data_IF_267066910305
#
_entry.id   IF_267066910305
#
_cell.length_a   1.000
_cell.length_b   1.000
_cell.length_c   1.000
_cell.angle_alpha   90.00
_cell.angle_beta   90.00
_cell.angle_gamma   90.00
#
_symmetry.space_group_name_H-M   'P 1'
#
loop_
_entity.id
_entity.type
_entity.pdbx_description
1 polymer ?
#
# COMPACT_ATOMS: atom_id res chain seq x y z
N UNK A 1 -3.06 -13.15 29.41
CA UNK A 1 -1.76 -13.82 29.18
C UNK A 1 -2.15 -15.11 29.82
N UNK A 2 -1.63 -16.51 29.92
CA UNK A 2 -1.98 -17.33 30.53
C UNK A 2 -0.92 -17.29 31.81
N UNK A 3 -1.54 -17.00 33.02
CA UNK A 3 -0.99 -16.77 34.35
C UNK A 3 -0.06 -18.33 35.16
N UNK A 4 0.01 -19.70 34.05
CA UNK A 4 0.43 -20.33 34.95
C UNK A 4 1.68 -20.97 33.79
N UNK A 5 1.06 -20.66 32.69
CA UNK A 5 1.86 -20.98 31.08
C UNK A 5 2.36 -19.87 30.87
N UNK A 6 2.43 -18.76 30.86
CA UNK A 6 3.11 -17.72 30.26
C UNK A 6 2.49 -17.31 28.57
N UNK A 7 2.02 -18.21 27.94
CA UNK A 7 1.42 -18.11 26.82
C UNK A 7 0.62 -16.91 26.47
N UNK A 8 0.16 -16.64 25.82
CA UNK A 8 -0.49 -15.19 24.97
C UNK A 8 -1.72 -16.49 24.65
N UNK A 9 -2.92 -15.42 25.08
CA UNK A 9 -4.52 -16.16 24.75
C UNK A 9 -4.66 -16.06 23.30
N UNK A 10 -4.10 -15.22 22.39
CA UNK A 10 -4.29 -14.61 20.83
C UNK A 10 -2.86 -15.88 20.40
N UNK A 11 -3.79 -16.83 19.88
CA UNK A 11 -2.32 -17.55 18.85
C UNK A 11 -1.54 -17.16 17.69
N UNK A 12 -1.74 -16.15 17.60
CA UNK A 12 -1.31 -15.06 16.42
C UNK A 12 -0.22 -14.40 16.85
N UNK A 13 -0.16 -14.02 18.29
CA UNK A 13 0.60 -12.97 18.88
C UNK A 13 1.52 -14.04 19.73
N UNK A 14 1.44 -15.42 20.03
CA UNK A 14 1.70 -16.06 20.31
C UNK A 14 2.98 -16.81 19.62
N UNK A 15 2.04 -17.00 18.10
CA UNK A 15 3.29 -17.44 16.99
C UNK A 15 4.51 -16.09 16.25
N UNK A 16 4.06 -14.86 16.98
CA UNK A 16 4.75 -13.82 16.83
C UNK A 16 5.77 -13.89 17.85
N UNK A 17 5.28 -14.14 18.84
CA UNK A 17 6.51 -13.83 19.50
C UNK A 17 7.48 -15.01 19.89
N UNK A 18 7.26 -16.16 19.86
CA UNK A 18 7.70 -17.79 19.69
C UNK A 18 8.46 -17.67 18.21
N UNK A 19 8.56 -16.42 17.06
CA UNK A 19 9.61 -16.21 16.35
C UNK A 19 10.25 -15.03 16.04
N UNK A 20 9.90 -14.66 16.82
CA UNK A 20 11.02 -13.32 17.41
C UNK A 20 11.95 -13.86 18.71
N UNK A 21 11.74 -14.76 19.40
CA UNK A 21 12.61 -15.30 20.33
C UNK A 21 13.18 -16.36 20.40
N UNK A 22 12.98 -16.94 19.24
CA UNK A 22 13.22 -17.78 18.45
C UNK A 22 14.58 -17.57 17.37
N UNK A 23 14.72 -16.58 16.68
CA UNK A 23 15.55 -15.62 16.15
C UNK A 23 15.93 -14.67 16.66
N UNK A 24 15.52 -14.22 17.64
CA UNK A 24 16.60 -13.21 18.39
C UNK A 24 17.64 -13.47 19.62
N UNK A 25 17.06 -14.97 20.60
CA UNK A 25 17.91 -15.32 21.49
C UNK A 25 17.81 -16.97 21.19
N UNK A 26 17.04 -17.79 21.10
CA UNK A 26 17.42 -19.46 21.01
C UNK A 26 18.62 -19.72 19.81
N UNK A 27 18.16 -19.25 18.40
CA UNK A 27 18.66 -19.55 17.61
C UNK A 27 20.47 -18.99 17.34
N UNK A 28 20.71 -17.93 17.76
CA UNK A 28 21.76 -17.28 18.31
C UNK A 28 22.52 -18.53 19.46
N UNK A 29 21.54 -18.61 20.26
CA UNK A 29 22.45 -19.28 21.96
C UNK A 29 22.99 -20.43 21.13
N UNK A 30 22.05 -21.22 20.63
CA UNK A 30 22.37 -22.47 19.96
C UNK A 30 23.69 -23.15 19.09
N UNK A 31 23.89 -21.55 18.54
CA UNK A 31 24.86 -21.50 17.48
C UNK A 31 26.27 -21.34 18.45
N UNK A 32 26.79 -20.35 19.41
CA UNK A 32 27.24 -19.69 20.17
C UNK A 32 27.83 -21.23 20.97
N UNK A 33 26.37 -22.49 21.79
CA UNK A 33 26.99 -22.55 22.55
C UNK A 33 27.67 -24.50 21.90
N UNK A 34 26.95 -24.82 20.37
CA UNK A 34 27.32 -25.53 19.84
C UNK A 34 28.81 -25.47 19.51
N UNK A 35 29.26 -24.23 18.69
CA UNK A 35 30.49 -23.61 18.73
C UNK A 35 31.91 -23.58 19.65
N UNK A 36 31.30 -23.63 21.04
CA UNK A 36 32.07 -23.41 22.07
C UNK A 36 31.91 -24.61 22.41
N UNK A 37 31.22 -25.52 22.61
CA UNK A 37 31.65 -27.59 22.68
C UNK A 37 32.21 -28.04 22.54
N UNK A 38 32.24 -27.68 20.37
CA UNK A 38 32.85 -28.10 19.69
C UNK A 38 34.87 -27.69 19.86
N UNK A 39 34.98 -26.24 20.26
CA UNK A 39 36.10 -25.99 20.96
C UNK A 39 36.68 -26.62 22.05
N UNK A 40 35.68 -26.75 23.09
CA UNK A 40 35.87 -27.55 23.93
C UNK A 40 36.52 -28.80 24.21
N UNK A 41 35.39 -29.57 23.38
CA UNK A 41 36.19 -31.00 22.71
C UNK A 41 37.21 -31.14 21.99
N UNK A 42 37.33 -30.54 20.81
CA UNK A 42 39.03 -30.35 20.22
C UNK A 42 40.03 -29.86 21.79
N UNK A 43 39.56 -29.16 22.02
CA UNK A 43 40.95 -28.95 23.63
C UNK A 43 40.87 -30.79 23.68
N UNK A 44 39.99 -31.01 24.45
CA UNK A 44 39.51 -32.31 25.27
C UNK A 44 40.18 -33.59 24.45
N UNK A 45 40.36 -33.50 23.21
CA UNK A 45 40.93 -34.81 22.34
C UNK A 45 42.68 -34.26 21.73
N UNK A 46 42.68 -33.57 22.06
CA UNK A 46 44.21 -32.95 22.51
C UNK A 46 44.85 -33.12 23.53
N UNK A 47 44.33 -33.07 24.45
CA UNK A 47 44.86 -33.58 26.21
C UNK A 47 44.64 -34.70 26.33
N UNK A 48 43.67 -35.48 25.41
CA UNK A 48 44.08 -36.79 25.90
C UNK A 48 44.88 -37.81 25.02
N UNK A 49 45.03 -36.89 23.80
CA UNK A 49 46.02 -37.71 22.89
C UNK A 49 47.11 -37.79 23.82
N UNK A 50 47.41 -36.20 24.49
CA UNK A 50 49.05 -35.96 24.67
C UNK A 50 49.05 -37.02 26.28
N UNK A 51 47.96 -37.09 26.98
CA UNK A 51 48.03 -37.82 28.22
C UNK A 51 47.91 -39.45 27.84
N UNK A 52 47.31 -39.84 26.31
CA UNK A 52 47.47 -41.35 26.31
C UNK A 52 46.06 -41.55 27.03
N UNK A 53 45.00 -41.18 27.91
CA UNK A 53 43.89 -41.64 28.30
C UNK A 53 43.31 -41.93 27.37
N UNK A 54 42.97 -43.11 26.10
CA UNK A 54 42.17 -43.03 25.50
C UNK A 54 40.46 -43.93 25.73
N UNK A 55 40.43 -44.12 26.88
CA UNK A 55 39.15 -44.23 27.53
C UNK A 55 37.99 -43.01 27.70
N UNK A 56 36.62 -43.48 27.49
CA UNK A 56 35.69 -42.57 26.63
C UNK A 56 35.70 -42.06 25.94
N UNK A 57 36.92 -42.33 24.59
CA UNK A 57 37.00 -41.93 23.30
C UNK A 57 35.73 -41.68 22.72
N UNK A 58 35.32 -42.96 22.40
CA UNK A 58 33.58 -42.80 21.88
C UNK A 58 32.60 -42.23 22.37
N UNK A 59 32.46 -41.65 23.86
CA UNK A 59 31.52 -40.33 24.23
C UNK A 59 32.06 -39.37 23.14
N UNK A 60 33.51 -38.99 23.97
CA UNK A 60 33.50 -37.67 23.11
C UNK A 60 33.25 -37.80 21.49
N UNK A 61 33.59 -38.31 20.67
CA UNK A 61 33.23 -38.59 19.53
C UNK A 61 32.08 -38.70 19.11
N UNK A 62 31.06 -38.95 20.36
CA UNK A 62 29.63 -39.03 19.61
C UNK A 62 29.24 -37.64 20.02
N UNK A 63 29.50 -37.18 20.96
CA UNK A 63 29.25 -35.74 21.37
C UNK A 63 29.63 -34.77 20.26
N UNK A 64 31.01 -34.89 19.62
CA UNK A 64 31.54 -33.86 18.57
C UNK A 64 30.81 -34.20 17.47
N UNK A 65 30.12 -35.27 17.27
CA UNK A 65 28.92 -35.41 15.99
C UNK A 65 28.08 -35.01 16.00
N UNK A 66 26.72 -34.92 17.33
CA UNK A 66 25.72 -34.52 17.72
C UNK A 66 26.31 -32.40 17.72
N UNK A 67 27.32 -31.84 18.31
CA UNK A 67 27.19 -30.71 18.24
C UNK A 67 27.52 -29.95 16.73
N UNK A 68 28.36 -30.95 16.10
CA UNK A 68 28.34 -30.54 14.50
C UNK A 68 26.89 -30.76 13.98
N UNK A 69 26.27 -31.89 14.37
CA UNK A 69 24.85 -31.80 13.58
C UNK A 69 23.96 -30.66 14.03
N UNK A 70 24.12 -30.16 14.88
CA UNK A 70 23.42 -29.35 15.80
C UNK A 70 23.80 -27.73 14.94
N UNK A 71 25.08 -27.32 14.38
CA UNK A 71 25.40 -26.36 13.80
C UNK A 71 24.19 -27.05 12.35
N UNK A 72 24.75 -28.00 11.23
CA UNK A 72 24.18 -27.94 10.50
C UNK A 72 22.61 -27.71 10.47
N UNK A 73 22.08 -28.12 11.67
CA UNK A 73 20.63 -28.71 11.38
C UNK A 73 19.62 -27.20 12.20
N UNK A 74 20.26 -26.70 12.64
CA UNK A 74 20.02 -24.97 13.49
C UNK A 74 20.12 -24.04 12.41
N UNK A 75 20.83 -24.42 11.56
CA UNK A 75 21.18 -23.62 10.58
C UNK A 75 20.04 -23.57 9.07
N UNK A 76 19.80 -24.93 8.88
CA UNK A 76 18.78 -25.15 7.80
C UNK A 76 17.40 -25.02 7.93
N UNK A 77 17.40 -25.30 9.42
CA UNK A 77 15.45 -25.42 10.15
C UNK A 77 15.93 -25.00 11.29
N UNK A 78 16.13 -23.43 11.61
CA UNK A 78 15.55 -22.61 12.83
C UNK A 78 14.87 -23.45 13.46
N UNK A 79 13.39 -23.16 12.92
CA UNK A 79 12.43 -23.91 13.68
C UNK A 79 12.86 -25.28 15.07
N UNK A 80 14.00 -26.15 15.14
CA UNK A 80 14.82 -26.68 15.31
C UNK A 80 15.14 -26.53 16.61
N UNK A 81 16.23 -25.32 16.52
CA UNK A 81 16.93 -25.30 17.62
C UNK A 81 16.44 -25.47 19.01
N UNK A 82 14.95 -25.12 19.29
CA UNK A 82 14.78 -25.18 20.81
C UNK A 82 15.05 -26.85 20.72
N UNK A 83 14.76 -27.60 19.79
CA UNK A 83 14.95 -29.39 20.56
C UNK A 83 16.25 -29.66 20.30
N UNK A 84 16.76 -28.84 19.86
CA UNK A 84 18.52 -28.74 19.57
C UNK A 84 19.56 -28.31 21.15
N UNK A 85 18.28 -27.00 21.85
CA UNK A 85 18.97 -26.84 22.91
C UNK A 85 18.52 -27.85 24.05
N UNK A 86 17.60 -28.38 24.37
CA UNK A 86 17.02 -29.08 24.99
C UNK A 86 18.15 -30.42 24.62
N UNK A 87 18.04 -31.04 23.72
CA UNK A 87 19.13 -31.99 23.90
C UNK A 87 20.76 -31.72 24.04
N UNK A 88 21.17 -30.40 23.64
CA UNK A 88 22.40 -30.32 24.36
C UNK A 88 22.39 -30.52 25.76
N UNK A 89 21.41 -29.30 26.41
CA UNK A 89 21.03 -29.95 27.66
C UNK A 89 21.24 -31.33 28.58
N UNK A 90 20.87 -32.41 27.78
CA UNK A 90 20.63 -33.58 28.53
C UNK A 90 22.13 -34.23 27.71
N UNK A 91 22.59 -34.10 26.35
CA UNK A 91 24.03 -34.34 26.81
C UNK A 91 25.38 -33.74 27.68
N UNK A 92 25.09 -32.55 27.35
CA UNK A 92 26.11 -31.90 29.30
C UNK A 92 25.71 -32.56 30.52
N UNK A 93 24.22 -33.35 30.89
CA UNK A 93 24.18 -33.96 32.53
C UNK A 93 24.79 -35.41 31.79
N UNK A 94 25.02 -35.77 30.78
CA UNK A 94 25.66 -37.11 30.59
C UNK A 94 27.23 -36.62 30.44
N UNK A 95 27.43 -35.64 30.37
CA UNK A 95 28.68 -35.47 30.60
C UNK A 95 29.68 -34.77 32.21
N UNK A 96 28.11 -34.07 32.76
CA UNK A 96 28.34 -33.97 34.44
C UNK A 96 28.74 -35.46 34.63
N UNK A 97 28.21 -36.18 34.86
CA UNK A 97 27.77 -37.79 34.95
C UNK A 97 29.44 -38.87 35.17
N UNK A 98 29.93 -38.19 34.17
CA UNK A 98 31.25 -38.81 33.37
C UNK A 98 32.43 -38.13 34.28
N UNK A 99 32.62 -38.70 35.93
CA UNK A 99 33.29 -38.09 37.02
C UNK A 99 34.28 -39.54 37.17
N UNK A 100 35.53 -38.93 36.75
CA UNK A 100 36.91 -39.54 37.12
C UNK A 100 37.09 -39.66 38.69
N UNK A 101 37.46 -40.94 38.95
CA UNK A 101 37.55 -41.38 40.87
C UNK A 101 38.70 -40.17 41.55
N UNK A 102 39.70 -39.37 40.08
CA UNK A 102 41.01 -38.94 40.71
C UNK A 102 40.64 -36.95 40.96
N UNK A 103 39.67 -36.33 40.86
CA UNK A 103 39.32 -35.16 40.75
C UNK A 103 40.10 -34.59 42.22
N UNK A 104 41.02 -33.82 42.12
CA UNK A 104 40.86 -32.70 43.59
C UNK A 104 39.53 -32.14 43.49
N UNK A 105 39.28 -31.46 44.96
CA UNK A 105 38.23 -30.78 45.37
C UNK A 105 38.22 -29.47 44.83
N UNK A 106 38.82 -29.12 44.47
CA UNK A 106 38.65 -27.52 43.96
C UNK A 106 38.47 -27.86 42.52
N UNK A 107 38.75 -28.77 41.58
CA UNK A 107 38.60 -29.38 39.86
C UNK A 107 36.84 -29.65 40.56
N UNK A 108 36.43 -30.25 40.87
CA UNK A 108 35.42 -30.76 41.45
C UNK A 108 34.22 -29.35 41.08
N UNK A 109 35.03 -28.50 41.92
CA UNK A 109 34.20 -27.29 42.63
C UNK A 109 33.78 -26.44 41.18
N UNK A 110 35.34 -26.14 40.69
CA UNK A 110 34.97 -25.68 39.48
C UNK A 110 34.29 -26.32 37.98
N UNK A 111 34.59 -27.13 37.89
CA UNK A 111 33.51 -28.24 37.02
C UNK A 111 32.05 -28.25 36.97
N UNK A 112 31.70 -28.28 39.28
CA UNK A 112 30.44 -27.95 38.95
C UNK A 112 29.58 -26.49 38.79
N UNK A 113 30.26 -25.50 39.14
CA UNK A 113 29.72 -24.12 38.54
C UNK A 113 30.15 -23.72 36.90
N UNK A 114 31.15 -24.52 37.01
CA UNK A 114 30.75 -24.04 35.12
C UNK A 114 29.76 -24.85 34.63
N UNK A 115 29.01 -26.48 34.69
CA UNK A 115 28.20 -26.53 34.55
C UNK A 115 26.72 -26.16 34.91
N UNK A 116 26.69 -25.71 36.22
CA UNK A 116 25.65 -24.77 36.73
C UNK A 116 24.95 -23.33 35.79
N UNK A 117 26.14 -22.69 35.56
CA UNK A 117 26.38 -21.84 34.68
C UNK A 117 25.64 -21.97 32.76
N UNK A 118 26.48 -23.01 32.14
CA UNK A 118 25.82 -23.70 30.92
C UNK A 118 24.55 -24.00 31.16
N UNK A 119 24.06 -24.97 32.63
CA UNK A 119 22.60 -25.15 32.51
C UNK A 119 22.03 -23.89 32.72
N UNK A 120 22.11 -23.06 33.71
CA UNK A 120 21.64 -21.58 33.53
C UNK A 120 21.27 -20.94 32.47
N UNK A 121 22.48 -20.41 31.41
CA UNK A 121 22.57 -20.00 30.14
C UNK A 121 21.21 -20.58 29.61
N UNK A 122 21.15 -22.14 29.40
CA UNK A 122 20.09 -22.78 28.20
C UNK A 122 18.67 -22.58 28.67
N UNK A 123 18.20 -22.80 30.22
CA UNK A 123 17.55 -22.42 30.82
C UNK A 123 16.50 -21.23 30.71
N UNK A 124 17.45 -19.94 30.93
CA UNK A 124 16.96 -18.86 30.51
C UNK A 124 16.09 -18.55 28.60
N UNK A 125 16.94 -18.88 27.54
CA UNK A 125 17.02 -19.59 26.36
C UNK A 125 15.60 -19.98 26.12
N UNK A 126 15.53 -20.92 26.96
CA UNK A 126 14.31 -21.94 26.56
C UNK A 126 12.71 -21.07 27.05
N UNK A 127 11.67 -21.65 26.86
CA UNK A 127 10.31 -21.21 27.18
C UNK A 127 9.97 -21.57 28.56
N UNK A 128 9.49 -20.96 29.55
CA UNK A 128 9.16 -21.50 30.79
C UNK A 128 8.88 -22.74 30.83
N UNK A 129 7.78 -23.38 29.93
CA UNK A 129 7.21 -24.54 30.37
C UNK A 129 8.68 -25.65 29.96
N UNK A 130 9.29 -26.36 29.32
CA UNK A 130 10.30 -26.57 29.11
C UNK A 130 11.22 -26.37 29.86
N UNK A 131 11.14 -24.98 30.23
CA UNK A 131 12.74 -24.38 30.96
C UNK A 131 12.19 -25.39 32.40
N UNK A 132 11.23 -24.87 32.95
CA UNK A 132 10.71 -25.74 34.24
C UNK A 132 10.72 -27.79 34.25
N UNK A 133 10.13 -28.00 33.63
CA UNK A 133 10.55 -29.10 33.38
C UNK A 133 11.97 -29.76 33.40
N UNK A 134 13.00 -29.30 32.14
CA UNK A 134 14.28 -30.08 32.30
C UNK A 134 14.60 -29.84 33.67
N UNK A 135 14.74 -28.58 34.37
CA UNK A 135 15.14 -27.77 35.70
C UNK A 135 14.67 -29.02 36.67
N UNK A 136 13.75 -29.37 36.64
CA UNK A 136 12.77 -30.24 37.88
C UNK A 136 13.53 -31.66 37.34
N UNK A 137 13.92 -32.38 36.10
CA UNK A 137 14.25 -33.34 35.86
C UNK A 137 15.39 -33.54 36.16
N UNK A 138 16.48 -32.38 36.57
CA UNK A 138 17.63 -32.42 36.52
C UNK A 138 17.97 -32.19 37.55
N UNK A 139 16.97 -31.85 38.63
CA UNK A 139 16.99 -31.95 40.00
C UNK A 139 17.00 -33.33 40.87
N UNK A 140 16.02 -34.12 39.96
CA UNK A 140 15.62 -35.65 39.99
C UNK A 140 17.08 -36.54 39.89
N UNK A 141 17.85 -35.99 38.68
CA UNK A 141 18.75 -37.06 37.98
C UNK A 141 20.03 -36.62 38.89
N UNK A 142 20.55 -35.54 39.78
CA UNK A 142 21.45 -35.06 40.56
C UNK A 142 21.32 -35.76 41.65
N UNK A 143 19.98 -35.94 42.17
CA UNK A 143 19.83 -36.49 43.73
C UNK A 143 19.88 -38.23 43.29
N UNK A 144 19.25 -38.32 42.14
CA UNK A 144 19.67 -39.93 42.32
C UNK A 144 21.23 -40.76 42.68
N UNK A 145 22.13 -39.75 41.17
CA UNK A 145 23.27 -40.00 40.71
C UNK A 145 23.80 -39.77 42.23
N UNK A 146 24.01 -38.89 43.17
CA UNK A 146 24.08 -38.87 44.30
C UNK A 146 23.95 -39.68 45.40
N UNK A 147 23.03 -40.36 45.71
CA UNK A 147 22.36 -41.48 45.89
C UNK A 147 23.05 -43.11 45.91
N UNK A 148 23.35 -43.01 44.16
CA UNK A 148 23.73 -44.23 43.95
C UNK A 148 25.77 -44.07 43.61
N UNK A 149 25.96 -42.81 44.07
CA UNK A 149 27.73 -43.24 44.15
C UNK A 149 28.31 -42.05 45.20
N UNK A 150 27.78 -41.91 45.99
CA UNK A 150 28.50 -40.85 47.45
C UNK A 150 27.46 -41.47 48.30
N UNK A 151 26.50 -42.25 48.67
CA UNK A 151 25.31 -42.78 49.83
C UNK A 151 24.58 -41.38 50.06
N UNK A 152 23.88 -41.56 51.35
CA UNK A 152 23.01 -40.35 51.66
C UNK A 152 23.91 -39.42 51.81
N UNK A 153 22.76 -37.96 51.16
CA UNK A 153 23.44 -36.92 51.34
C UNK A 153 22.38 -36.49 52.67
N UNK A 154 23.43 -34.98 53.47
CA UNK A 154 22.58 -34.56 54.49
C UNK A 154 21.27 -33.79 54.23
N UNK A 155 20.63 -34.26 54.87
CA UNK A 155 18.80 -33.23 55.31
C UNK A 155 18.81 -31.80 54.30
N UNK A 156 20.42 -30.97 55.27
CA UNK A 156 20.59 -29.94 54.47
C UNK A 156 20.67 -29.85 52.89
N UNK A 157 21.47 -30.92 52.38
CA UNK A 157 21.69 -30.63 50.91
C UNK A 157 20.49 -30.92 50.02
N UNK A 158 19.85 -31.86 50.74
CA UNK A 158 18.56 -31.97 50.17
C UNK A 158 17.42 -30.79 49.80
N UNK A 159 17.53 -30.37 51.04
CA UNK A 159 16.32 -29.27 51.27
C UNK A 159 16.93 -28.13 50.36
N UNK A 160 18.20 -27.57 50.40
CA UNK A 160 19.02 -26.71 49.80
C UNK A 160 18.51 -26.93 47.92
N UNK A 161 18.78 -28.11 47.65
CA UNK A 161 18.91 -28.40 46.13
C UNK A 161 17.47 -28.20 46.07
N UNK A 162 16.18 -28.41 46.21
CA UNK A 162 14.94 -28.44 46.02
C UNK A 162 14.81 -26.96 46.06
N UNK A 163 15.06 -26.19 47.24
CA UNK A 163 14.55 -24.50 47.38
C UNK A 163 15.31 -24.12 46.36
N UNK A 164 16.86 -24.18 45.81
CA UNK A 164 17.61 -23.74 44.43
C UNK A 164 16.82 -24.32 43.45
N UNK A 165 16.17 -24.55 43.20
CA UNK A 165 15.60 -25.43 42.10
C UNK A 165 14.19 -24.66 41.81
N UNK A 166 13.85 -24.11 42.88
CA UNK A 166 12.21 -23.79 42.72
C UNK A 166 12.37 -22.32 42.61
N UNK A 167 13.52 -21.41 43.05
CA UNK A 167 13.98 -20.36 42.91
C UNK A 167 13.99 -20.18 41.64
N UNK A 168 15.57 -21.31 41.03
CA UNK A 168 15.79 -20.78 39.54
C UNK A 168 14.13 -21.01 38.71
N UNK A 169 13.48 -21.76 38.74
CA UNK A 169 12.13 -21.67 38.28
C UNK A 169 11.14 -20.42 38.37
N UNK A 170 11.09 -19.73 39.64
CA UNK A 170 10.19 -18.20 39.60
C UNK A 170 11.34 -17.41 39.17
N UNK A 171 12.58 -17.33 39.12
CA UNK A 171 13.58 -16.75 38.05
C UNK A 171 13.14 -16.80 36.55
N UNK A 172 13.07 -18.26 35.91
CA UNK A 172 12.74 -17.95 34.90
C UNK A 172 11.30 -17.61 34.34
N UNK A 173 10.56 -17.90 35.20
CA UNK A 173 8.90 -17.18 35.38
C UNK A 173 9.13 -15.45 35.28
N UNK A 174 9.95 -14.88 35.91
CA UNK A 174 10.38 -13.16 35.75
C UNK A 174 10.41 -12.86 34.89
N UNK A 175 11.73 -13.82 34.57
CA UNK A 175 11.71 -13.46 33.15
C UNK A 175 11.36 -13.77 31.90
N UNK A 176 10.62 -14.58 32.17
CA UNK A 176 10.04 -14.91 30.58
C UNK A 176 8.41 -13.93 30.88
N UNK A 177 8.38 -13.66 31.92
CA UNK A 177 6.44 -12.95 32.17
C UNK A 177 7.51 -11.34 31.72
N UNK A 178 8.78 -10.45 31.71
CA UNK A 178 9.33 -9.63 31.41
C UNK A 178 9.59 -9.51 29.77
N UNK A 179 10.10 -10.51 29.26
CA UNK A 179 10.02 -10.41 27.95
C UNK A 179 8.88 -10.39 27.11
N UNK A 180 7.87 -11.27 27.89
CA UNK A 180 6.61 -11.38 26.87
C UNK A 180 5.71 -9.40 27.21
N UNK A 181 6.05 -9.10 28.27
CA UNK A 181 5.60 -7.87 28.52
C UNK A 181 6.20 -6.97 27.73
N UNK A 182 7.47 -6.81 27.34
CA UNK A 182 8.69 -5.60 26.51
C UNK A 182 7.79 -6.28 24.87
N UNK A 183 7.67 -7.35 24.34
CA UNK A 183 7.01 -7.71 23.06
C UNK A 183 5.50 -7.25 23.05
N UNK A 184 4.70 -7.27 24.21
CA UNK A 184 3.54 -6.93 24.14
C UNK A 184 3.47 -4.79 23.78
N UNK A 185 4.28 -4.83 24.58
CA UNK A 185 4.49 -3.22 24.10
C UNK A 185 4.76 -2.52 23.19
N UNK A 186 6.04 -3.32 22.97
CA UNK A 186 6.57 -2.91 21.24
C UNK A 186 5.35 -3.10 20.16
N UNK A 187 5.11 -4.60 20.19
CA UNK A 187 3.66 -4.92 19.38
C UNK A 187 2.56 -3.88 19.70
N UNK A 188 2.21 -3.40 20.79
CA UNK A 188 1.47 -2.03 21.15
C UNK A 188 1.43 -0.94 20.02
N UNK A 189 2.59 -0.64 20.07
CA UNK A 189 3.25 1.07 19.89
C UNK A 189 3.65 0.30 18.21
N UNK A 190 3.85 -0.34 17.57
CA UNK A 190 4.00 -0.98 16.42
C UNK A 190 2.49 -0.53 15.52
N UNK A 191 1.39 -1.20 16.29
CA UNK A 191 0.24 -1.32 15.70
C UNK A 191 -0.67 0.29 15.74
N UNK A 192 -0.39 0.38 16.55
CA UNK A 192 -0.88 2.18 17.25
C UNK A 192 -0.07 3.10 15.87
N UNK A 193 1.07 2.94 15.67
CA UNK A 193 1.70 4.14 14.03
C UNK A 193 1.20 3.84 13.26
N UNK A 194 0.62 2.07 13.27
CA UNK A 194 -0.03 1.68 11.88
C UNK A 194 -1.20 1.90 11.85
N UNK A 195 -2.21 2.27 12.90
CA UNK A 195 -3.28 2.92 13.39
C UNK A 195 -3.87 4.50 12.97
N UNK A 196 -3.00 5.19 13.62
CA UNK A 196 -3.05 6.71 13.78
C UNK A 196 -3.52 7.37 12.50
N UNK A 197 -2.51 6.56 10.95
CA UNK A 197 -2.68 7.05 9.43
C UNK A 197 -3.60 6.59 8.91
N UNK A 198 -4.64 5.60 9.87
CA UNK A 198 -5.98 5.09 9.54
C UNK A 198 -7.21 5.79 9.98
N UNK A 199 -7.22 5.94 11.45
CA UNK A 199 -8.37 6.71 11.87
C UNK A 199 -8.23 8.30 11.49
N UNK A 200 -6.83 9.63 11.12
CA UNK A 200 -7.36 10.52 10.60
C UNK A 200 -7.91 10.71 9.15
N UNK A 201 -8.93 11.08 9.00
CA UNK A 201 -9.97 11.31 7.58
C UNK A 201 -9.12 12.11 6.92
N UNK A 202 -8.82 13.36 7.14
CA UNK A 202 -7.76 14.38 7.10
C UNK A 202 -7.21 14.21 6.54
N UNK A 203 -6.19 15.18 5.65
CA UNK A 203 -5.36 14.98 4.83
C UNK A 203 -4.17 15.50 6.16
N UNK A 204 -2.99 14.77 6.43
CA UNK A 204 -2.16 14.99 7.67
C UNK A 204 -0.70 14.72 7.04
N UNK A 205 0.07 15.17 7.39
CA UNK A 205 1.12 14.82 7.31
C UNK A 205 1.89 14.66 8.84
N UNK A 206 3.02 14.24 9.35
CA UNK A 206 3.94 13.51 10.55
C UNK A 206 5.54 13.98 10.53
N UNK A 207 5.73 14.97 11.03
CA UNK A 207 7.54 15.32 10.57
C UNK A 207 8.10 15.07 12.34
N UNK A 208 9.43 15.15 11.81
CA UNK A 208 10.22 15.08 12.86
C UNK A 208 11.57 15.74 12.44
N UNK A 209 11.91 16.61 13.69
CA UNK A 209 12.84 17.65 13.34
C UNK A 209 14.64 16.66 13.34
N UNK A 210 15.34 16.22 12.36
CA UNK A 210 16.63 15.90 12.57
C UNK A 210 17.53 16.70 13.22
N UNK A 211 18.07 16.81 14.11
CA UNK A 211 19.06 17.66 14.64
C UNK A 211 20.01 17.49 13.76
N UNK A 212 20.84 16.13 13.30
CA UNK A 212 21.93 15.83 12.65
C UNK A 212 21.88 16.74 11.18
N UNK A 213 21.27 16.60 10.43
CA UNK A 213 21.03 17.69 9.11
C UNK A 213 20.30 18.89 8.98
N UNK A 214 19.95 19.37 10.17
CA UNK A 214 18.80 20.71 10.88
C UNK A 214 17.71 20.86 9.80
N UNK A 215 16.86 19.47 9.85
CA UNK A 215 15.75 19.64 8.74
C UNK A 215 14.27 19.09 9.29
N UNK A 216 13.50 19.28 9.10
CA UNK A 216 12.62 18.26 9.17
C UNK A 216 12.32 17.46 8.18
N UNK A 217 12.22 16.13 8.45
CA UNK A 217 11.90 14.94 7.79
C UNK A 217 10.72 14.93 8.07
N UNK A 218 9.94 13.91 6.72
CA UNK A 218 8.13 13.69 6.84
C UNK A 218 8.64 12.08 7.31
N UNK A 219 7.76 11.50 8.68
CA UNK A 219 7.89 10.39 8.87
C UNK A 219 6.80 9.69 7.69
N UNK A 220 5.15 10.19 8.31
CA UNK A 220 4.38 9.40 7.54
C UNK A 220 3.31 10.69 6.67
N UNK A 221 2.21 10.44 5.74
CA UNK A 221 1.37 11.18 5.53
C UNK A 221 0.20 10.75 4.53
N UNK A 222 -0.74 11.05 4.67
CA UNK A 222 -2.01 10.64 3.57
C UNK A 222 -1.85 10.87 2.31
N UNK A 223 -0.78 10.01 1.28
CA UNK A 223 -0.32 10.61 0.23
C UNK A 223 -1.12 10.63 -0.49
N UNK A 224 -2.63 11.32 -0.42
CA UNK A 224 -3.78 10.90 -1.37
C UNK A 224 -4.05 12.57 -1.84
N UNK A 225 -3.43 13.49 -0.85
CA UNK A 225 -3.81 14.98 -0.88
C UNK A 225 -1.96 15.71 -1.44
N UNK A 226 -2.50 16.80 -2.38
CA UNK A 226 -1.72 17.26 -3.23
C UNK A 226 -0.59 18.17 -2.00
N UNK A 227 -0.55 18.75 -0.96
CA UNK A 227 0.85 19.00 -0.17
C UNK A 227 1.28 18.16 -0.11
N UNK A 228 0.90 16.63 0.85
CA UNK A 228 1.35 15.46 1.30
C UNK A 228 2.00 14.35 0.39
N UNK A 229 1.89 14.73 -0.93
CA UNK A 229 1.62 13.44 -1.41
C UNK A 229 3.03 12.48 -1.42
N UNK A 230 4.30 13.75 -1.42
CA UNK A 230 5.86 13.26 -1.10
C UNK A 230 6.29 14.08 -0.48
N UNK A 231 7.64 13.79 0.03
CA UNK A 231 8.42 14.38 0.68
C UNK A 231 8.52 15.63 -0.06
N UNK A 232 9.35 16.34 -0.79
CA UNK A 232 9.72 17.07 -1.53
C UNK A 232 8.46 18.17 -1.48
N UNK A 233 7.26 17.55 -1.76
CA UNK A 233 5.97 18.65 -1.80
C UNK A 233 5.82 19.12 -0.35
N UNK A 234 5.99 18.10 0.19
CA UNK A 234 5.59 18.44 1.68
C UNK A 234 6.50 19.93 2.08
N UNK A 235 8.12 19.54 2.30
CA UNK A 235 9.08 20.49 2.12
C UNK A 235 8.94 21.66 1.37
N UNK A 236 8.55 21.30 0.56
CA UNK A 236 7.96 22.91 -0.33
C UNK A 236 7.31 23.62 0.43
N UNK A 237 5.76 22.66 0.71
CA UNK A 237 4.86 23.59 1.65
C UNK A 237 4.99 24.03 2.80
N UNK A 238 5.94 23.17 3.78
CA UNK A 238 6.71 24.01 4.83
C UNK A 238 7.19 25.39 4.45
N UNK A 239 8.27 25.03 3.27
CA UNK A 239 9.32 26.47 3.39
C UNK A 239 8.22 27.91 3.11
N UNK A 240 7.20 27.36 1.96
CA UNK A 240 6.39 28.74 1.25
C UNK A 240 5.46 28.96 1.83
N UNK A 241 4.39 28.72 2.69
CA UNK A 241 3.60 28.64 3.60
C UNK A 241 4.30 29.74 4.57
N UNK A 242 3.28 30.64 4.89
CA UNK A 242 3.74 31.98 5.92
C UNK A 242 1.82 31.82 6.71
N UNK A 243 2.33 31.83 8.20
CA UNK A 243 1.39 32.10 9.24
C UNK A 243 0.88 33.56 9.04
N UNK A 244 0.04 33.48 9.40
CA UNK A 244 -0.94 34.69 9.20
C UNK A 244 -0.92 35.51 10.70
N UNK A 245 -0.82 34.54 11.74
CA UNK A 245 -0.43 35.22 13.00
C UNK A 245 0.18 35.67 13.18
N UNK A 246 1.84 35.39 12.85
CA UNK A 246 3.12 35.90 12.68
C UNK A 246 3.78 36.34 12.09
N UNK A 247 3.17 36.67 10.17
CA UNK A 247 4.28 36.60 9.28
C UNK A 247 5.43 35.62 9.34
N UNK A 248 5.66 34.91 9.74
CA UNK A 248 6.74 34.04 9.13
C UNK A 248 6.55 32.94 8.66
N UNK A 249 7.27 32.08 7.61
CA UNK A 249 7.22 31.15 7.41
C UNK A 249 6.75 29.87 8.36
N UNK A 250 6.07 29.20 7.77
CA UNK A 250 5.82 28.05 8.71
C UNK A 250 6.94 26.95 8.80
N UNK A 251 7.96 27.26 8.44
CA UNK A 251 9.36 26.80 8.88
C UNK A 251 9.98 27.24 9.78
N UNK A 252 9.84 28.69 10.28
CA UNK A 252 10.31 29.21 11.14
C UNK A 252 9.85 29.27 12.39
N UNK A 253 8.22 28.83 12.08
CA UNK A 253 7.56 28.69 13.40
C UNK A 253 7.30 27.57 14.06
N UNK A 254 7.67 26.43 13.06
CA UNK A 254 8.07 24.97 13.79
C UNK A 254 9.02 24.94 14.34
N UNK A 255 10.17 25.95 13.99
CA UNK A 255 11.50 26.00 14.59
C UNK A 255 11.54 26.27 15.71
N UNK A 256 11.19 27.40 15.94
CA UNK A 256 10.24 27.86 17.35
C UNK A 256 10.00 27.11 18.23
N UNK A 257 8.72 26.48 18.00
CA UNK A 257 8.34 25.32 18.59
C UNK A 257 9.26 24.37 19.05
N UNK A 258 9.88 24.16 18.17
CA UNK A 258 11.22 22.72 18.57
C UNK A 258 11.89 23.22 19.67
N UNK A 259 12.52 24.82 19.61
CA UNK A 259 13.02 24.90 20.64
C UNK A 259 12.67 24.80 21.95
N UNK A 260 11.37 25.65 21.72
CA UNK A 260 10.53 25.94 23.04
C UNK A 260 10.33 24.45 23.60
N UNK A 261 9.45 23.92 22.91
CA UNK A 261 9.13 22.46 23.97
C UNK A 261 9.99 21.23 23.92
N UNK A 262 11.29 21.45 23.34
CA UNK A 262 12.42 20.42 23.07
C UNK A 262 12.50 19.98 24.67
N UNK A 263 12.67 20.82 25.42
CA UNK A 263 13.48 20.67 27.05
C UNK A 263 12.19 20.86 27.92
N UNK A 264 11.52 20.56 27.80
CA UNK A 264 10.17 20.41 28.58
C UNK A 264 9.40 18.90 28.56
N UNK A 265 10.21 18.29 30.06
CA UNK A 265 10.03 17.02 30.15
C UNK A 265 8.25 16.57 29.91
N UNK A 266 6.79 17.58 30.30
CA UNK A 266 6.24 17.31 30.11
C UNK A 266 5.05 18.23 29.07
N UNK A 267 4.96 17.68 27.90
CA UNK A 267 4.31 18.34 26.76
C UNK A 267 2.38 17.53 27.11
N UNK A 268 1.93 17.72 27.63
CA UNK A 268 0.73 17.82 27.98
C UNK A 268 -0.38 18.42 26.22
N UNK A 269 -0.69 17.30 25.57
CA UNK A 269 -1.33 17.63 24.43
C UNK A 269 -1.70 19.29 23.72
N UNK A 270 -0.62 20.13 23.18
CA UNK A 270 -0.34 21.36 22.76
C UNK A 270 -1.38 21.44 21.50
N UNK A 271 -2.36 21.88 20.92
CA UNK A 271 -2.54 21.64 19.95
C UNK A 271 -3.08 23.20 19.31
N UNK A 272 -2.44 23.81 18.18
CA UNK A 272 -2.34 24.91 17.56
C UNK A 272 -3.44 25.56 16.28
N UNK A 273 -4.04 26.16 16.05
CA UNK A 273 -4.83 26.07 14.86
C UNK A 273 -4.14 27.45 14.21
N UNK A 274 -4.06 27.24 12.98
CA UNK A 274 -3.02 28.15 12.10
C UNK A 274 -3.79 28.48 10.77
N UNK A 275 -3.76 29.82 10.69
CA UNK A 275 -4.38 29.90 9.23
C UNK A 275 -3.07 30.23 8.59
N UNK A 276 -2.90 29.85 7.38
CA UNK A 276 -1.84 29.43 6.37
C UNK A 276 -2.09 30.35 5.33
N UNK A 277 -1.09 31.00 4.60
CA UNK A 277 -0.86 31.38 3.19
C UNK A 277 -0.02 30.58 2.38
N UNK A 278 -0.21 30.22 1.00
CA UNK A 278 0.25 29.40 0.40
C UNK A 278 -0.37 29.28 -1.40
N UNK A 279 0.41 29.80 -2.08
CA UNK A 279 0.17 30.05 -3.60
C UNK A 279 -1.22 31.06 -3.60
N UNK A 280 -1.04 32.19 -2.34
CA UNK A 280 -2.22 33.16 -2.48
C UNK A 280 -4.09 32.29 -2.00
N UNK A 281 -4.24 31.06 -1.56
CA UNK A 281 -4.57 30.14 -1.30
C UNK A 281 -5.00 30.34 0.71
N UNK A 282 -6.12 30.24 1.09
CA UNK A 282 -6.08 30.58 2.88
C UNK A 282 -6.29 29.27 2.80
N UNK A 283 -5.04 28.48 3.78
CA UNK A 283 -4.83 27.03 4.36
C UNK A 283 -5.69 27.21 5.93
N UNK A 284 -6.14 26.31 6.37
CA UNK A 284 -6.51 25.90 8.02
C UNK A 284 -5.36 24.79 8.36
N UNK A 285 -4.57 24.94 8.98
CA UNK A 285 -3.70 23.50 9.52
C UNK A 285 -3.70 23.47 11.23
N UNK A 286 -4.44 22.47 11.40
CA UNK A 286 -4.07 22.00 13.44
C UNK A 286 -2.73 21.61 13.19
N UNK A 287 -2.19 22.21 14.28
CA UNK A 287 -0.86 21.47 14.37
C UNK A 287 -1.01 20.97 16.02
N UNK A 288 -0.39 19.39 16.00
CA UNK A 288 -0.60 18.79 17.26
C UNK A 288 0.73 18.00 17.26
N UNK A 289 0.92 18.72 18.96
CA UNK A 289 3.05 18.22 19.47
C UNK A 289 2.44 17.01 20.15
N UNK A 290 3.60 15.84 19.79
CA UNK A 290 3.49 14.64 20.24
C UNK A 290 4.79 14.24 21.02
N UNK A 291 5.13 14.66 21.83
CA UNK A 291 6.73 13.65 22.77
C UNK A 291 6.60 12.83 23.49
N UNK A 292 7.48 11.35 22.88
CA UNK A 292 7.61 10.45 23.53
C UNK A 292 9.34 10.11 24.36
N UNK A 293 10.05 10.13 23.04
CA UNK A 293 11.38 9.76 23.12
C UNK A 293 11.52 11.39 22.42
N UNK A 294 10.86 11.93 20.90
CA UNK A 294 11.61 12.92 20.23
C UNK A 294 10.03 13.68 20.13
N UNK A 295 10.37 14.68 19.45
CA UNK A 295 9.28 15.75 19.35
C UNK A 295 8.60 15.65 18.00
N UNK A 296 7.69 15.28 17.59
CA UNK A 296 6.87 15.35 16.67
C UNK A 296 5.83 16.06 16.08
N UNK A 297 5.19 16.45 15.48
CA UNK A 297 4.36 17.19 14.62
C UNK A 297 3.68 16.85 13.21
N UNK A 298 2.39 16.74 14.23
CA UNK A 298 1.10 16.26 13.64
C UNK A 298 0.60 17.39 12.85
N UNK A 299 0.61 17.09 11.68
CA UNK A 299 0.03 18.55 10.59
C UNK A 299 -1.47 17.90 10.02
N UNK A 300 -2.56 18.47 10.63
CA UNK A 300 -3.77 18.48 9.50
C UNK A 300 -4.08 19.13 8.68
N UNK A 301 -4.52 18.86 7.50
CA UNK A 301 -5.42 20.14 7.03
C UNK A 301 -6.86 20.35 7.49
N UNK A 302 -7.11 21.02 7.59
CA UNK A 302 -8.43 20.86 7.50
C UNK A 302 -10.15 21.47 6.55
N UNK A 303 -9.51 22.49 5.83
CA UNK A 303 -9.99 23.11 4.64
C UNK A 303 -9.08 23.45 3.75
N UNK A 304 -8.86 23.40 2.24
CA UNK A 304 -8.69 24.59 1.40
C UNK A 304 -9.93 25.15 1.48
N UNK A 305 -9.77 26.45 0.95
CA UNK A 305 -10.78 27.32 1.06
C UNK A 305 -12.40 26.94 0.18
N UNK A 306 -12.78 26.78 1.80
CA UNK A 306 -14.34 26.53 1.42
C UNK A 306 -15.07 27.40 0.68
N UNK A 307 -14.82 28.64 0.60
CA UNK A 307 -15.56 29.78 -0.72
C UNK A 307 -15.85 28.70 -1.96
N UNK A 308 -14.02 28.84 -2.55
CA UNK A 308 -13.47 28.32 -3.84
C UNK A 308 -14.34 26.46 -4.43
N UNK A 309 -14.04 25.92 -3.14
CA UNK A 309 -14.97 24.83 -3.23
C UNK A 309 -16.08 24.60 -3.34
N UNK A 310 -17.65 25.71 -2.96
CA UNK A 310 -18.69 26.23 -3.46
C UNK A 310 -18.97 27.18 -4.14
N UNK A 311 -18.24 27.37 -4.85
CA UNK A 311 -18.13 28.57 -5.69
C UNK A 311 -17.96 27.68 -6.88
N UNK A 312 -17.25 26.61 -7.05
CA UNK A 312 -17.05 26.25 -8.14
C UNK A 312 -18.24 24.97 -8.46
N UNK A 313 -18.98 24.62 -7.33
CA UNK A 313 -20.12 23.90 -7.38
C UNK A 313 -21.41 24.39 -7.21
N UNK A 314 -21.54 26.10 -7.06
CA UNK A 314 -22.59 26.42 -7.56
C UNK A 314 -22.57 27.03 -8.93
N UNK A 315 -21.38 26.98 -9.47
CA UNK A 315 -20.73 27.35 -10.91
C UNK A 315 -21.54 26.34 -11.95
N UNK A 316 -21.11 25.21 -11.37
CA UNK A 316 -21.31 23.93 -12.14
C UNK A 316 -22.79 23.49 -12.04
N UNK A 317 -23.38 23.84 -11.03
CA UNK A 317 -25.08 24.17 -10.87
C UNK A 317 -25.69 25.17 -11.93
N UNK A 318 -25.33 25.89 -11.87
CA UNK A 318 -26.09 27.39 -12.69
C UNK A 318 -25.67 26.87 -13.93
N UNK A 319 -24.30 26.61 -14.98
CA UNK A 319 -23.92 25.84 -16.14
C UNK A 319 -24.95 25.18 -16.14
N UNK A 320 -25.38 23.70 -15.55
CA UNK A 320 -26.22 22.91 -15.77
C UNK A 320 -27.89 23.02 -16.12
N UNK A 321 -27.96 24.25 -15.45
CA UNK A 321 -29.38 24.83 -15.54
C UNK A 321 -29.55 26.09 -16.75
N UNK A 322 -28.41 26.17 -17.03
CA UNK A 322 -28.54 27.26 -18.05
C UNK A 322 -28.51 26.48 -19.46
N UNK A 323 -27.77 25.46 -19.85
CA UNK A 323 -27.68 24.56 -20.98
C UNK A 323 -29.05 23.46 -20.82
N UNK A 324 -29.83 23.78 -19.46
CA UNK A 324 -30.98 22.79 -19.32
C UNK A 324 -31.87 23.98 -20.12
N UNK A 325 -32.15 25.54 -19.94
CA UNK A 325 -32.88 26.08 -19.94
C UNK A 325 -32.29 26.42 -21.42
N UNK A 326 -31.36 26.66 -22.48
CA UNK A 326 -31.33 26.26 -23.89
C UNK A 326 -31.79 25.55 -24.36
N UNK A 327 -31.50 24.14 -23.78
CA UNK A 327 -32.31 22.83 -24.72
C UNK A 327 -33.41 23.27 -24.25
N UNK A 328 -34.36 23.40 -23.52
CA UNK A 328 -35.61 23.67 -23.08
C UNK A 328 -36.17 24.81 -24.63
N UNK A 329 -35.55 25.45 -24.83
CA UNK A 329 -35.70 26.97 -25.51
C UNK A 329 -35.51 26.07 -27.07
N UNK A 330 -34.97 25.61 -26.93
CA UNK A 330 -34.29 24.97 -28.61
C UNK A 330 -35.21 24.35 -29.49
N UNK A 331 -35.93 23.29 -27.86
CA UNK A 331 -37.07 22.01 -28.78
C UNK A 331 -38.42 22.84 -28.85
N UNK A 332 -38.85 24.10 -28.31
CA UNK A 332 -39.96 24.82 -28.53
C UNK A 332 -39.52 25.64 -29.96
N UNK A 333 -38.25 26.60 -30.06
CA UNK A 333 -38.18 27.03 -31.08
C UNK A 333 -38.19 26.14 -32.90
N UNK A 334 -37.84 24.81 -32.61
CA UNK A 334 -38.26 23.35 -33.07
C UNK A 334 -39.47 23.37 -33.51
N UNK A 335 -39.87 23.02 -32.33
CA UNK A 335 -41.67 22.83 -32.74
C UNK A 335 -42.51 24.17 -33.28
N UNK A 336 -42.39 25.39 -32.89
CA UNK A 336 -42.67 26.64 -33.61
C UNK A 336 -42.43 26.80 -35.33
N UNK A 337 -41.30 26.29 -35.50
CA UNK A 337 -40.76 26.57 -36.82
C UNK A 337 -41.40 25.27 -37.61
N UNK A 338 -41.44 23.96 -36.84
CA UNK A 338 -42.05 22.87 -37.48
C UNK A 338 -43.39 23.29 -37.78
N UNK A 339 -44.08 23.75 -36.65
CA UNK A 339 -45.68 23.86 -37.04
C UNK A 339 -45.96 25.15 -37.99
N UNK A 340 -45.17 26.29 -37.97
CA UNK A 340 -44.98 27.38 -39.18
C UNK A 340 -45.09 26.97 -40.24
N UNK A 341 -43.87 26.06 -40.49
CA UNK A 341 -43.32 25.53 -42.27
C UNK A 341 -44.23 24.45 -42.53
N UNK A 342 -45.35 23.47 -41.60
CA UNK A 342 -45.51 22.45 -42.33
C UNK A 342 -47.22 22.96 -43.03
N UNK A 343 -47.31 24.19 -43.16
CA UNK A 343 -48.27 24.69 -44.07
C UNK A 343 -48.12 25.24 -45.43
N UNK A 344 -46.83 25.11 -45.44
CA UNK A 344 -46.07 25.23 -46.91
C UNK A 344 -45.69 24.14 -47.67
N UNK A 345 -46.26 23.44 -47.32
CA UNK A 345 -45.72 21.92 -48.14
C UNK A 345 -43.63 21.93 -48.63
N UNK A 346 -43.34 22.58 -47.61
CA UNK A 346 -41.78 22.57 -47.93
C UNK A 346 -41.19 21.50 -46.96
N UNK A 347 -41.57 20.20 -46.54
CA UNK A 347 -41.19 19.20 -45.89
C UNK A 347 -39.59 18.87 -45.72
N UNK A 348 -38.69 18.98 -46.86
CA UNK A 348 -37.42 18.82 -47.36
C UNK A 348 -36.15 20.37 -46.58
N UNK A 349 -37.15 21.38 -46.59
CA UNK A 349 -36.03 22.55 -46.18
C UNK A 349 -36.55 22.44 -44.96
N UNK A 350 -37.80 22.45 -44.06
CA UNK A 350 -38.17 21.75 -42.38
C UNK A 350 -36.99 21.07 -42.23
N UNK A 351 -36.61 20.08 -42.27
CA UNK A 351 -36.06 18.73 -42.54
C UNK A 351 -34.22 19.25 -42.35
N UNK A 352 -33.68 20.36 -43.26
CA UNK A 352 -32.43 20.92 -43.57
C UNK A 352 -32.18 21.50 -42.47
N UNK A 353 -33.48 22.86 -42.07
CA UNK A 353 -33.37 24.18 -41.08
C UNK A 353 -33.08 23.13 -39.76
N UNK A 354 -33.53 22.01 -39.38
CA UNK A 354 -33.63 21.54 -38.40
C UNK A 354 -32.21 20.57 -37.93
N UNK A 355 -31.60 20.25 -39.43
CA UNK A 355 -30.42 19.27 -39.38
C UNK A 355 -29.35 20.42 -38.94
N UNK A 356 -29.57 21.26 -40.16
CA UNK A 356 -28.54 22.69 -39.85
C UNK A 356 -28.62 22.95 -37.88
N UNK A 357 -29.55 23.72 -37.71
CA UNK A 357 -29.89 23.94 -36.10
C UNK A 357 -28.92 22.83 -35.26
N UNK A 358 -29.43 21.23 -35.07
CA UNK A 358 -29.27 20.70 -34.92
C UNK A 358 -27.41 20.25 -34.46
N UNK A 359 -26.50 20.39 -35.79
CA UNK A 359 -25.54 20.45 -35.78
C UNK A 359 -24.60 21.79 -35.36
N UNK A 360 -25.35 23.31 -35.48
CA UNK A 360 -25.01 23.58 -34.63
C UNK A 360 -24.85 23.96 -33.71
N UNK A 361 -25.81 23.22 -32.90
CA UNK A 361 -26.20 22.86 -31.20
C UNK A 361 -24.74 22.18 -30.87
N UNK A 362 -24.91 20.67 -31.42
CA UNK A 362 -23.68 20.15 -30.95
C UNK A 362 -22.23 20.10 -31.26
N UNK A 363 -21.63 20.90 -32.32
CA UNK A 363 -21.02 21.72 -32.29
C UNK A 363 -20.00 22.57 -31.43
N UNK A 364 -21.32 23.76 -30.57
CA UNK A 364 -20.81 24.13 -29.67
C UNK A 364 -20.51 23.81 -28.14
N UNK A 365 -21.45 22.00 -28.51
CA UNK A 365 -21.33 21.53 -26.48
C UNK A 365 -20.00 20.42 -27.06
N UNK A 366 -19.29 20.42 -28.32
CA UNK A 366 -18.29 19.28 -28.25
C UNK A 366 -19.03 18.03 -27.71
N UNK A 367 -20.44 17.91 -28.13
CA UNK A 367 -20.59 15.97 -28.16
C UNK A 367 -20.62 15.45 -29.37
N UNK A 368 -20.05 14.10 -29.01
CA UNK A 368 -19.86 13.30 -30.38
C UNK A 368 -21.70 12.61 -31.15
N UNK A 369 -21.79 12.45 -32.32
CA UNK A 369 -22.99 12.28 -32.82
C UNK A 369 -23.56 11.18 -32.18
N UNK A 370 -25.05 11.26 -31.91
CA UNK A 370 -25.55 9.52 -31.62
C UNK A 370 -25.92 9.33 -32.99
N UNK A 371 -24.70 8.25 -33.57
CA UNK A 371 -24.77 7.38 -34.69
C UNK A 371 -25.99 6.26 -34.84
N UNK A 372 -26.71 6.06 -35.95
CA UNK A 372 -27.29 5.24 -35.75
C UNK A 372 -27.54 4.31 -37.22
N UNK A 373 -27.91 2.71 -37.30
CA UNK A 373 -27.56 1.90 -38.57
C UNK A 373 -28.55 3.22 -39.35
N UNK A 374 -28.27 2.92 -40.65
CA UNK A 374 -28.92 4.16 -41.60
C UNK A 374 -29.22 2.79 -43.19
N UNK A 375 -29.53 2.44 -43.37
CA UNK A 375 -30.22 2.20 -45.02
C UNK A 375 -29.88 3.75 -45.77
N UNK A 376 -28.50 3.45 -46.95
CA UNK A 376 -28.04 4.75 -46.94
C UNK A 376 -29.12 4.85 -48.55
N UNK A 377 -29.27 3.80 -49.22
CA UNK A 377 -30.18 3.57 -50.39
C UNK A 377 -31.31 3.88 -49.91
N UNK A 378 -32.29 3.51 -49.27
CA UNK A 378 -33.84 4.09 -48.88
C UNK A 378 -33.62 5.47 -48.82
N UNK A 379 -32.47 6.16 -47.64
CA UNK A 379 -32.78 7.27 -47.29
C UNK A 379 -32.68 7.80 -48.10
N UNK A 380 -31.24 8.42 -49.27
CA UNK A 380 -30.74 8.88 -49.83
C UNK A 380 -32.39 9.23 -51.60
N UNK A 381 -32.82 7.65 -51.65
CA UNK A 381 -34.05 7.84 -52.92
C UNK A 381 -35.10 8.46 -52.42
N UNK A 382 -35.58 8.14 -51.13
CA UNK A 382 -36.30 9.11 -50.31
C UNK A 382 -36.11 10.00 -50.52
N UNK A 383 -35.26 10.91 -49.97
CA UNK A 383 -34.71 12.62 -50.13
C UNK A 383 -34.70 12.91 -51.48
N UNK A 384 -34.56 11.95 -52.19
CA UNK A 384 -34.23 13.05 -53.68
C UNK A 384 -35.45 12.27 -54.90
N UNK A 385 -35.87 11.58 -54.45
CA UNK A 385 -37.43 11.02 -55.52
C UNK A 385 -38.45 12.74 -54.74
N UNK A 386 -38.47 13.68 -53.29
CA UNK A 386 -39.12 14.77 -53.07
C UNK A 386 -38.01 16.07 -53.83
N UNK A 387 -36.87 15.70 -54.28
CA UNK A 387 -36.26 17.30 -54.75
C UNK A 387 -36.46 17.13 -56.14
N UNK A 388 -35.83 16.10 -56.98
CA UNK A 388 -36.60 15.81 -58.42
C UNK A 388 -37.88 16.50 -58.69
N UNK A 389 -38.95 16.97 -57.92
CA UNK A 389 -39.88 17.86 -58.42
C UNK A 389 -39.49 19.05 -58.24
N UNK A 390 -38.13 19.53 -57.97
CA UNK A 390 -37.70 20.75 -58.50
C UNK A 390 -36.64 20.64 -59.18
N UNK A 391 -35.50 19.91 -59.14
CA UNK A 391 -34.27 19.55 -59.95
C UNK A 391 -33.97 18.55 -60.75
N UNK A 392 -33.54 18.72 -62.10
CA UNK A 392 -32.88 17.34 -62.54
C UNK A 392 -31.58 16.56 -62.21
N UNK A 393 -32.30 15.67 -61.28
CA UNK A 393 -30.74 14.73 -60.36
C UNK A 393 -31.64 13.38 -60.64
N UNK A 394 -30.31 12.60 -61.36
CA UNK A 394 -30.05 11.55 -61.13
C UNK A 394 -29.23 10.86 -60.25
N UNK A 395 -29.27 9.62 -59.25
CA UNK A 395 -29.02 9.03 -58.60
C UNK A 395 -28.95 7.77 -58.69
N UNK A 396 -27.47 6.79 -58.74
CA UNK A 396 -27.54 5.84 -59.07
C UNK A 396 -26.98 5.02 -58.10
N UNK A 397 -27.47 4.46 -57.30
CA UNK A 397 -26.85 3.31 -55.80
C UNK A 397 -26.82 2.26 -56.89
N UNK A 398 -25.29 1.87 -56.96
CA UNK A 398 -25.10 0.64 -57.19
C UNK A 398 -25.41 -1.31 -56.04
N UNK A 399 -25.49 -0.40 -54.82
CA UNK A 399 -25.61 -1.38 -53.59
C UNK A 399 -26.61 -0.85 -52.59
N UNK A 400 -27.77 -2.01 -51.95
CA UNK A 400 -27.99 -1.77 -51.42
C UNK A 400 -27.76 -1.39 -49.48
N UNK A 401 -26.83 -0.62 -49.29
CA UNK A 401 -25.98 -0.15 -48.25
C UNK A 401 -26.50 0.09 -46.90
N UNK A 402 -25.90 -0.10 -45.69
CA UNK A 402 -26.56 -0.12 -43.90
C UNK A 402 -25.38 0.04 -43.45
N UNK A 403 -25.45 1.82 -43.01
CA UNK A 403 -23.95 1.63 -42.38
C UNK A 403 -24.31 2.93 -40.88
N UNK A 404 -23.64 3.02 -39.51
CA UNK A 404 -23.90 3.17 -39.18
C UNK A 404 -23.04 4.79 -38.56
N UNK A 405 -24.00 5.95 -38.66
CA UNK A 405 -24.01 6.88 -39.18
C UNK A 405 -24.85 7.82 -38.94
N UNK A 406 -24.73 9.09 -38.55
CA UNK A 406 -26.00 10.26 -38.01
C UNK A 406 -26.84 10.73 -39.91
N UNK A 407 -28.17 10.61 -40.26
CA UNK A 407 -28.63 11.12 -40.42
C UNK A 407 -28.98 12.61 -40.91
N UNK A 408 -28.35 13.36 -39.63
CA UNK A 408 -28.05 14.63 -40.11
C UNK A 408 -27.05 15.05 -40.53
N UNK A 409 -26.09 14.57 -40.84
CA UNK A 409 -24.73 14.64 -41.71
C UNK A 409 -25.20 14.24 -42.91
N UNK A 410 -25.46 13.24 -43.61
CA UNK A 410 -26.07 12.94 -45.15
C UNK A 410 -26.97 14.19 -45.71
N UNK A 411 -28.20 14.57 -44.72
CA UNK A 411 -29.15 15.64 -45.42
C UNK A 411 -28.28 16.68 -45.67
N UNK A 412 -27.08 17.11 -44.91
CA UNK A 412 -26.28 18.62 -45.13
C UNK A 412 -25.59 18.42 -45.98
N UNK A 413 -25.15 17.71 -45.99
CA UNK A 413 -24.39 16.79 -47.56
C UNK A 413 -24.97 16.67 -48.73
N UNK A 414 -26.19 16.43 -48.83
CA UNK A 414 -27.17 16.63 -50.21
C UNK A 414 -27.62 18.04 -50.05
N UNK A 415 -28.05 18.79 -49.12
CA UNK A 415 -28.49 20.38 -49.42
C UNK A 415 -27.22 20.98 -49.62
N UNK A 416 -26.09 20.89 -49.35
CA UNK A 416 -24.98 21.69 -50.01
C UNK A 416 -24.39 21.21 -51.44
N UNK A 417 -24.75 19.95 -52.12
CA UNK A 417 -25.08 19.72 -53.24
C UNK A 417 -25.51 20.38 -54.13
N UNK A 418 -26.79 20.79 -53.94
CA UNK A 418 -28.45 21.27 -54.59
C UNK A 418 -27.77 22.49 -54.44
N UNK A 419 -27.31 23.33 -53.15
CA UNK A 419 -27.12 24.98 -53.22
C UNK A 419 -26.06 24.79 -54.21
N UNK A 420 -25.16 24.42 -54.43
CA UNK A 420 -23.87 24.48 -55.44
C UNK A 420 -24.56 24.20 -56.90
N UNK A 421 -25.19 24.03 -57.03
CA UNK A 421 -26.12 23.15 -58.26
C UNK A 421 -26.94 23.95 -59.07
N UNK A 422 -26.98 24.27 -60.57
CA UNK A 422 -27.48 24.75 -60.95
C UNK A 422 -28.94 24.35 -61.36
N UNK A 423 -30.29 24.73 -60.95
CA UNK A 423 -31.33 24.26 -61.79
C UNK A 423 -31.70 23.63 -62.85
N UNK A 424 -31.15 23.68 -63.92
CA UNK A 424 -31.03 23.61 -65.25
C UNK A 424 -29.87 22.47 -65.71
N UNK A 425 -29.14 21.99 -64.46
CA UNK A 425 -27.55 20.99 -64.90
C UNK A 425 -28.46 19.65 -64.18
N UNK A 426 -27.95 18.50 -65.13
CA UNK A 426 -28.26 17.44 -64.70
C UNK A 426 -27.34 16.99 -63.27
N UNK A 427 -27.59 17.09 -62.20
CA UNK A 427 -26.90 16.51 -61.18
C UNK A 427 -26.40 15.03 -61.47
N UNK A 428 -25.89 14.05 -61.71
CA UNK A 428 -25.59 12.61 -61.13
C UNK A 428 -24.17 12.38 -60.16
N UNK A 429 -24.95 11.19 -59.09
CA UNK A 429 -24.39 11.27 -58.14
C UNK A 429 -24.16 9.84 -58.29
N UNK A 430 -23.33 9.17 -58.16
CA UNK A 430 -23.07 7.43 -58.09
C UNK A 430 -22.26 7.37 -56.68
N UNK A 431 -23.04 6.42 -56.18
CA UNK A 431 -22.32 6.30 -54.98
C UNK A 431 -22.08 4.47 -54.72
N UNK A 432 -20.15 4.27 -55.24
CA UNK A 432 -19.83 3.07 -55.41
C UNK A 432 -19.19 2.64 -53.74
N UNK A 433 -19.07 1.54 -53.60
CA UNK A 433 -18.52 0.92 -52.16
C UNK A 433 -17.01 0.43 -52.69
N UNK A 434 -16.11 0.13 -51.95
CA UNK A 434 -14.52 -0.47 -52.57
C UNK A 434 -13.95 -0.59 -51.13
N UNK A 435 -14.29 -2.20 -50.80
CA UNK A 435 -13.25 -2.03 -49.00
C UNK A 435 -13.56 -1.70 -47.93
N UNK A 436 -14.29 -1.27 -47.15
CA UNK A 436 -15.00 -0.43 -46.46
C UNK A 436 -15.04 0.87 -46.58
N UNK A 437 -15.10 1.31 -47.89
CA UNK A 437 -15.07 2.41 -48.40
C UNK A 437 -16.59 3.02 -48.97
N UNK A 438 -17.28 3.93 -49.12
CA UNK A 438 -18.16 4.66 -50.01
C UNK A 438 -17.42 5.74 -50.42
N UNK A 439 -17.77 6.14 -51.55
CA UNK A 439 -17.27 7.05 -52.72
C UNK A 439 -18.40 7.94 -53.29
N UNK A 440 -18.58 8.84 -53.44
CA UNK A 440 -19.81 9.76 -53.77
C UNK A 440 -19.04 10.92 -54.86
N UNK A 441 -19.51 9.36 -56.23
CA UNK A 441 -19.08 10.48 -57.89
C UNK A 441 -19.80 11.28 -58.14
N UNK A 442 -19.85 12.34 -57.80
CA UNK A 442 -20.63 13.55 -58.30
C UNK A 442 -20.05 14.43 -59.29
N UNK A 443 -21.22 14.44 -60.70
CA UNK A 443 -21.39 15.30 -61.44
C UNK A 443 -22.10 16.00 -61.98
N UNK A 444 -21.83 17.07 -62.77
CA UNK A 444 -22.91 18.16 -63.13
C UNK A 444 -22.70 19.55 -62.08
N UNK A 445 -21.63 19.43 -61.25
CA UNK A 445 -21.67 21.42 -60.51
C UNK A 445 -20.71 22.36 -61.36
N UNK A 446 -20.93 23.44 -61.37
CA UNK A 446 -20.34 24.14 -62.13
C UNK A 446 -19.05 24.91 -60.97
N UNK A 447 -18.89 24.50 -60.01
CA UNK A 447 -17.81 24.70 -59.23
C UNK A 447 -17.50 24.20 -57.87
N UNK A 448 -16.57 23.57 -57.25
CA UNK A 448 -16.97 23.07 -55.81
C UNK A 448 -15.69 23.18 -54.88
N UNK A 449 -16.31 24.32 -53.84
CA UNK A 449 -15.39 24.64 -52.51
C UNK A 449 -15.41 23.87 -51.58
N UNK A 450 -13.80 23.22 -52.10
CA UNK A 450 -13.40 21.88 -50.86
C UNK A 450 -12.95 22.45 -49.22
N UNK A 451 -12.88 23.63 -49.33
CA UNK A 451 -12.43 24.00 -48.00
C UNK A 451 -13.03 24.21 -46.54
N UNK A 452 -14.48 24.50 -47.73
CA UNK A 452 -15.84 24.51 -46.28
C UNK A 452 -16.10 22.94 -45.76
N UNK A 453 -15.93 21.78 -46.92
CA UNK A 453 -16.19 20.33 -46.56
C UNK A 453 -15.13 19.58 -45.82
N UNK A 454 -13.90 20.25 -46.36
CA UNK A 454 -12.95 19.59 -44.94
C UNK A 454 -12.97 19.27 -43.42
N UNK A 455 -14.16 20.04 -42.90
CA UNK A 455 -14.45 19.26 -41.73
C UNK A 455 -15.47 18.47 -41.41
N UNK A 456 -16.51 18.44 -42.51
CA UNK A 456 -17.26 17.44 -42.52
C UNK A 456 -16.58 16.11 -43.09
N UNK A 457 -15.25 16.35 -44.14
CA UNK A 457 -14.60 15.19 -44.75
C UNK A 457 -14.07 14.39 -43.23
N UNK A 458 -13.50 15.19 -42.14
CA UNK A 458 -12.63 14.19 -41.11
C UNK A 458 -13.35 13.52 -40.04
N UNK A 459 -15.12 13.78 -40.11
CA UNK A 459 -15.68 13.20 -38.87
C UNK A 459 -16.41 12.15 -40.15
N UNK A 460 -16.57 12.13 -41.87
CA UNK A 460 -17.41 10.93 -41.72
C UNK A 460 -15.45 10.00 -42.55
N UNK A 461 -14.30 10.71 -42.84
CA UNK A 461 -13.31 9.93 -42.67
C UNK A 461 -13.12 9.33 -41.34
N UNK A 462 -13.65 8.10 -41.18
CA UNK A 462 -13.11 6.99 -40.73
C UNK A 462 -12.56 5.99 -41.70
N UNK A 463 -12.69 6.69 -43.14
CA UNK A 463 -12.81 5.44 -44.49
C UNK A 463 -12.10 6.43 -45.80
N UNK A 464 -13.33 7.39 -46.03
CA UNK A 464 -13.50 7.93 -47.67
C UNK A 464 -12.90 8.87 -48.43
N UNK A 465 -11.93 8.43 -49.34
CA UNK A 465 -11.18 9.78 -50.17
C UNK A 465 -12.09 9.91 -51.64
N UNK A 466 -11.80 11.47 -52.37
CA UNK A 466 -12.55 11.61 -53.62
C UNK A 466 -11.20 11.63 -54.52
N UNK A 467 -11.32 11.16 -55.87
CA UNK A 467 -10.16 11.78 -57.04
C UNK A 467 -11.54 12.76 -57.23
#
# INVERSE_FOLDING_TARGET
MNKFRLNFQDQQLEKKFQKEKLESIQFPLTQSLCFGGIIIIIITLVNQYQTKVYHNLYQVFSLLIAFILGLLISRIKKKHSIKFLIFIYFAIILQELNSEPDFDTYDGFLKGCNFMIVHAIIGFGLDFVPSTLVNILYTIIRILINYFNSGQLLPVQYTLTIATSIAYSYLIYKIEYLHRSAFLFKFKDDNWESLIPKLITKPFAILRFRKEILQFQLISSNKTYGYFVNEEMTKQFINQSSVRQTNNSLLLYLYKIHEEYSTTSEIKDTQFSLDLIFEEKKIKLHLILNKFEELNFIMILESEDVIIKNQKLQYNICLKHLKNNHLKQLTISQHVLKKFLKSKNTSLIIQYRLSLFQYQILKCQKLLFNDAVINLSQFYTRVLNQLQQYYKISFLIEDNMAQITSKQLHLLFIFELIKNANPQSNISIKMHTNQEKIMFIVSGLNQFQKSQFSFFYIQLMSYFFFQ
#
